data_IF_798516803964
#
_entry.id   IF_798516803964
#
_cell.length_a   1.000
_cell.length_b   1.000
_cell.length_c   1.000
_cell.angle_alpha   90.00
_cell.angle_beta   90.00
_cell.angle_gamma   90.00
#
_symmetry.space_group_name_H-M   'P 1'
#
loop_
_entity.id
_entity.type
_entity.pdbx_description
1 polymer ?
#
# COMPACT_ATOMS: atom_id res chain seq x y z
N UNK A 1 -26.69 -12.19 41.97
CA UNK A 1 -27.41 -12.65 40.86
C UNK A 1 -27.27 -14.32 41.34
N UNK A 2 -28.34 -14.72 40.90
CA UNK A 2 -28.90 -16.51 41.51
C UNK A 2 -27.66 -17.31 41.00
N UNK A 3 -27.15 -17.92 42.13
CA UNK A 3 -26.60 -19.37 41.49
C UNK A 3 -27.83 -20.58 41.54
N UNK A 4 -29.01 -20.77 41.22
CA UNK A 4 -29.76 -21.37 40.95
C UNK A 4 -28.81 -22.71 39.62
N UNK A 5 -28.25 -23.63 40.32
CA UNK A 5 -27.61 -24.50 39.62
C UNK A 5 -28.87 -25.42 39.26
N UNK A 6 -28.64 -25.79 37.86
CA UNK A 6 -29.79 -27.46 37.35
C UNK A 6 -30.08 -28.35 38.34
N UNK A 7 -31.42 -28.29 39.30
CA UNK A 7 -32.16 -29.43 40.08
C UNK A 7 -32.56 -30.47 39.31
N UNK A 8 -33.74 -30.06 38.55
CA UNK A 8 -34.61 -30.72 37.78
C UNK A 8 -34.56 -30.47 36.58
N UNK A 9 -34.96 -31.51 35.65
CA UNK A 9 -35.76 -31.27 34.56
C UNK A 9 -37.27 -31.97 33.72
N UNK A 10 -37.98 -30.85 33.27
CA UNK A 10 -39.26 -32.29 33.13
C UNK A 10 -39.77 -32.53 31.79
N UNK A 11 -39.69 -33.93 31.78
CA UNK A 11 -39.49 -35.12 30.65
C UNK A 11 -40.71 -35.42 30.61
N UNK A 12 -42.11 -35.59 29.77
CA UNK A 12 -42.92 -36.30 29.58
C UNK A 12 -43.85 -36.17 30.51
N UNK A 13 -44.11 -34.27 30.81
CA UNK A 13 -44.38 -33.97 32.04
C UNK A 13 -44.24 -34.25 33.77
N UNK A 14 -43.23 -35.27 33.39
CA UNK A 14 -42.66 -35.79 35.23
C UNK A 14 -41.42 -35.16 35.53
N UNK A 15 -41.29 -34.60 36.52
CA UNK A 15 -40.07 -34.00 37.10
C UNK A 15 -38.91 -34.77 37.37
N UNK A 16 -37.49 -34.96 37.10
CA UNK A 16 -36.61 -35.54 36.78
C UNK A 16 -35.71 -35.13 37.84
N UNK A 17 -34.99 -35.09 38.97
CA UNK A 17 -33.72 -34.87 39.68
C UNK A 17 -32.55 -34.74 38.65
N UNK A 18 -31.49 -33.92 38.47
CA UNK A 18 -30.18 -34.05 37.95
C UNK A 18 -29.69 -32.51 38.19
N UNK A 19 -28.33 -32.49 37.97
CA UNK A 19 -27.39 -31.21 38.16
C UNK A 19 -26.84 -31.11 37.12
N UNK A 20 -26.81 -32.05 35.85
CA UNK A 20 -26.54 -31.81 34.60
C UNK A 20 -27.22 -31.99 33.19
N UNK A 21 -27.17 -31.93 32.33
CA UNK A 21 -29.00 -31.82 31.25
C UNK A 21 -27.12 -31.58 30.05
N UNK A 22 -27.42 -32.90 29.51
CA UNK A 22 -26.64 -33.13 27.87
C UNK A 22 -27.96 -33.17 27.02
N UNK A 23 -27.70 -32.38 26.36
CA UNK A 23 -28.55 -31.93 25.22
C UNK A 23 -27.75 -32.34 23.70
N UNK A 24 -28.94 -33.49 22.94
CA UNK A 24 -28.10 -33.60 21.60
C UNK A 24 -29.81 -33.36 20.57
N UNK A 25 -29.37 -32.42 19.88
CA UNK A 25 -30.31 -31.76 19.19
C UNK A 25 -30.11 -31.88 17.54
N UNK A 26 -29.23 -32.63 17.12
CA UNK A 26 -28.79 -32.95 15.81
C UNK A 26 -27.48 -32.30 15.72
N UNK A 27 -27.18 -32.01 13.96
CA UNK A 27 -25.50 -31.62 14.53
C UNK A 27 -25.84 -30.98 12.91
N UNK A 28 -24.95 -30.19 12.97
CA UNK A 28 -24.95 -29.24 11.25
C UNK A 28 -23.32 -29.54 10.79
N UNK A 29 -23.17 -29.69 9.83
CA UNK A 29 -22.10 -29.71 8.61
C UNK A 29 -21.31 -28.64 9.80
N UNK A 30 -19.34 -28.85 10.01
CA UNK A 30 -18.86 -27.52 9.59
C UNK A 30 -18.75 -26.90 8.44
N UNK A 31 -19.35 -25.74 7.79
CA UNK A 31 -20.05 -25.19 7.24
C UNK A 31 -19.11 -24.28 6.19
N UNK A 32 -18.99 -24.01 7.77
CA UNK A 32 -18.18 -22.51 6.83
C UNK A 32 -16.93 -22.11 6.07
N UNK A 33 -16.34 -23.33 6.29
CA UNK A 33 -14.71 -23.27 5.31
C UNK A 33 -15.46 -24.06 3.86
N UNK A 34 -15.62 -24.73 3.41
CA UNK A 34 -16.89 -25.25 2.54
C UNK A 34 -17.42 -24.38 1.80
N UNK A 35 -18.18 -23.25 2.47
CA UNK A 35 -18.49 -22.18 1.79
C UNK A 35 -17.95 -21.07 1.85
N UNK A 36 -17.23 -20.71 2.44
CA UNK A 36 -15.90 -20.00 1.43
C UNK A 36 -15.02 -20.42 0.29
N UNK A 37 -14.85 -21.76 0.30
CA UNK A 37 -14.94 -21.93 -1.02
C UNK A 37 -15.39 -22.37 -2.34
N UNK A 38 -16.97 -21.81 -2.15
CA UNK A 38 -17.95 -21.13 -3.01
C UNK A 38 -19.03 -22.48 -2.57
N UNK A 39 -19.15 -23.12 -1.75
CA UNK A 39 -20.31 -24.23 -1.00
C UNK A 39 -21.37 -23.59 -0.75
N UNK A 40 -22.75 -24.42 -1.53
CA UNK A 40 -23.91 -24.28 -1.08
C UNK A 40 -24.18 -24.78 0.14
N UNK A 41 -24.89 -24.74 1.05
CA UNK A 41 -25.77 -25.07 1.98
C UNK A 41 -27.33 -25.86 1.55
N UNK A 42 -27.54 -26.52 1.83
CA UNK A 42 -28.84 -27.15 1.52
C UNK A 42 -29.61 -27.96 2.54
N UNK A 43 -30.54 -28.37 2.61
CA UNK A 43 -31.59 -28.77 3.94
C UNK A 43 -32.42 -30.20 3.13
N UNK A 44 -32.10 -31.11 3.70
CA UNK A 44 -32.71 -32.69 3.14
C UNK A 44 -33.94 -32.74 4.54
N UNK A 45 -34.94 -32.67 3.84
CA UNK A 45 -36.19 -32.80 4.27
C UNK A 45 -36.29 -34.57 5.44
N UNK A 46 -35.89 -35.51 4.07
CA UNK A 46 -35.97 -36.44 5.16
C UNK A 46 -34.99 -37.04 6.08
N UNK A 47 -34.05 -36.91 6.05
CA UNK A 47 -33.02 -36.76 6.81
C UNK A 47 -32.69 -35.87 8.14
N UNK A 48 -33.57 -34.73 7.58
CA UNK A 48 -33.44 -33.47 8.57
C UNK A 48 -31.99 -32.97 8.65
N UNK A 49 -31.42 -33.30 7.52
CA UNK A 49 -30.09 -33.16 8.23
C UNK A 49 -29.77 -31.45 7.01
N UNK A 50 -28.60 -31.01 7.04
CA UNK A 50 -27.66 -29.92 6.21
C UNK A 50 -26.78 -30.45 5.75
N UNK A 51 -27.17 -30.47 4.04
CA UNK A 51 -26.32 -30.61 2.95
C UNK A 51 -25.38 -29.65 2.61
N UNK A 52 -24.12 -30.01 1.79
CA UNK A 52 -22.85 -29.14 1.63
C UNK A 52 -22.86 -29.49 0.32
N UNK A 53 -23.55 -28.87 -0.98
CA UNK A 53 -22.53 -28.80 -2.18
C UNK A 53 -21.26 -28.11 -2.45
N UNK A 54 -20.25 -28.76 -3.38
CA UNK A 54 -19.47 -27.62 -3.91
C UNK A 54 -19.04 -27.91 -5.04
N UNK A 55 -19.30 -26.57 -5.61
CA UNK A 55 -18.91 -27.03 -6.89
C UNK A 55 -17.33 -27.51 -7.62
N UNK A 56 -17.37 -28.37 -8.98
CA UNK A 56 -16.49 -28.58 -9.40
C UNK A 56 -15.20 -28.00 -8.95
N UNK A 57 -14.01 -28.70 -8.27
CA UNK A 57 -13.21 -27.39 -8.46
C UNK A 57 -12.06 -27.83 -7.52
N UNK A 58 -10.94 -27.67 -6.71
CA UNK A 58 -9.99 -27.78 -6.38
C UNK A 58 -9.80 -28.46 -4.73
N UNK A 59 -11.39 -28.21 -4.23
CA UNK A 59 -11.49 -28.62 -2.48
C UNK A 59 -12.13 -29.81 -2.88
N UNK A 60 -12.10 -30.64 -1.94
CA UNK A 60 -12.85 -32.15 -1.43
C UNK A 60 -13.35 -32.14 -0.56
N UNK A 61 -14.42 -32.56 0.06
CA UNK A 61 -15.13 -32.50 1.46
C UNK A 61 -14.84 -34.04 1.87
N UNK A 62 -14.98 -34.48 2.72
CA UNK A 62 -14.55 -36.01 3.61
C UNK A 62 -15.27 -36.19 5.03
N UNK A 63 -15.43 -37.55 5.48
CA UNK A 63 -15.87 -37.16 6.71
C UNK A 63 -17.60 -36.37 7.10
N UNK A 64 -17.70 -36.21 8.09
CA UNK A 64 -19.24 -35.88 8.30
C UNK A 64 -19.52 -34.43 7.94
N UNK A 65 -18.68 -33.93 7.88
CA UNK A 65 -19.07 -32.01 6.76
C UNK A 65 -19.24 -33.06 5.30
N UNK A 66 -19.46 -33.67 5.02
CA UNK A 66 -19.58 -34.63 3.57
C UNK A 66 -20.75 -35.56 3.74
N UNK A 67 -21.75 -35.55 4.88
CA UNK A 67 -22.92 -36.05 5.31
C UNK A 67 -22.48 -37.96 5.69
N UNK A 68 -21.44 -38.33 6.14
CA UNK A 68 -21.16 -39.38 6.20
C UNK A 68 -20.53 -39.52 7.77
N UNK A 69 -21.82 -40.26 8.42
CA UNK A 69 -21.94 -40.33 9.67
C UNK A 69 -20.96 -41.24 10.64
N UNK A 70 -21.45 -42.17 10.22
CA UNK A 70 -20.63 -43.56 10.39
C UNK A 70 -19.04 -43.71 10.18
N UNK A 71 -18.09 -44.02 11.29
CA UNK A 71 -16.29 -43.69 11.11
C UNK A 71 -16.08 -44.45 9.85
N UNK A 72 -16.52 -45.55 9.42
CA UNK A 72 -15.81 -46.61 8.39
C UNK A 72 -16.47 -45.46 6.67
N UNK A 73 -17.26 -45.50 6.67
CA UNK A 73 -17.84 -44.44 6.22
C UNK A 73 -17.23 -43.05 5.61
N UNK A 74 -16.60 -42.52 6.59
CA UNK A 74 -15.80 -41.14 7.11
C UNK A 74 -14.51 -41.77 6.54
N UNK A 75 -13.67 -43.09 7.22
CA UNK A 75 -12.48 -43.01 6.42
C UNK A 75 -12.72 -43.32 5.26
N UNK A 76 -13.74 -43.91 4.17
CA UNK A 76 -13.35 -44.34 3.00
C UNK A 76 -13.60 -43.20 2.23
N UNK A 77 -14.81 -42.09 2.79
CA UNK A 77 -14.66 -40.61 1.87
C UNK A 77 -13.23 -39.84 1.74
N UNK A 78 -12.35 -39.91 3.23
CA UNK A 78 -11.40 -39.86 3.36
C UNK A 78 -10.21 -39.97 1.91
N UNK A 79 -10.26 -41.58 2.18
CA UNK A 79 -9.29 -41.90 0.83
C UNK A 79 -9.85 -41.88 -0.62
N UNK A 80 -10.94 -41.57 -1.08
CA UNK A 80 -11.92 -41.16 -2.14
C UNK A 80 -10.99 -40.17 -2.50
N UNK A 81 -11.32 -38.76 -1.47
CA UNK A 81 -11.19 -37.53 -1.40
C UNK A 81 -9.58 -37.04 -1.83
N UNK A 82 -8.79 -37.79 -1.08
CA UNK A 82 -7.61 -38.28 -1.33
C UNK A 82 -7.02 -38.31 -2.35
N UNK A 83 -7.39 -39.34 -3.24
CA UNK A 83 -7.12 -40.62 -4.68
C UNK A 83 -7.26 -39.24 -4.89
N UNK A 84 -8.61 -38.77 -5.24
CA UNK A 84 -9.28 -37.82 -6.29
C UNK A 84 -8.50 -36.08 -6.11
N UNK A 85 -7.59 -35.71 -5.38
CA UNK A 85 -6.63 -34.61 -4.67
C UNK A 85 -5.51 -35.16 -5.57
N UNK A 86 -4.26 -36.13 -5.44
CA UNK A 86 -3.92 -36.35 -5.56
C UNK A 86 -3.51 -36.98 -7.30
N UNK A 87 -4.67 -37.64 -7.70
CA UNK A 87 -4.69 -37.89 -8.80
C UNK A 87 -4.69 -36.53 -9.80
N UNK A 88 -5.01 -35.22 -9.77
CA UNK A 88 -5.26 -33.83 -9.83
C UNK A 88 -3.52 -33.33 -10.09
N UNK A 89 -3.11 -33.46 -9.05
CA UNK A 89 -2.01 -33.62 -8.92
C UNK A 89 -0.89 -33.95 -9.79
N UNK A 90 -1.18 -35.13 -10.42
CA UNK A 90 -0.21 -36.14 -11.41
C UNK A 90 0.20 -37.58 -10.89
N UNK A 91 -0.70 -37.88 -9.58
CA UNK A 91 -0.13 -38.76 -9.11
C UNK A 91 -0.87 -40.37 -9.40
N UNK A 92 -0.34 -41.31 -9.71
CA UNK A 92 -0.25 -42.78 -9.97
C UNK A 92 -1.50 -42.71 -8.53
N UNK A 93 -2.80 -42.62 -8.36
CA UNK A 93 -3.56 -43.69 -7.71
C UNK A 93 -4.34 -44.49 -7.80
N UNK A 94 -4.88 -45.91 -6.65
CA UNK A 94 -5.54 -46.96 -7.05
C UNK A 94 -6.95 -46.02 -6.80
N UNK A 95 -7.49 -46.38 -7.60
CA UNK A 95 -9.51 -46.04 -7.45
C UNK A 95 -10.47 -46.19 -6.51
N UNK A 96 -10.25 -45.14 -5.80
CA UNK A 96 -11.23 -45.18 -4.13
C UNK A 96 -12.82 -45.08 -4.97
N UNK A 97 -13.84 -45.74 -4.99
CA UNK A 97 -14.95 -45.34 -5.10
C UNK A 97 -15.52 -44.28 -4.48
N UNK A 98 -16.37 -43.63 -4.76
CA UNK A 98 -17.46 -42.78 -3.97
C UNK A 98 -17.75 -43.74 -3.01
N UNK A 99 -18.22 -42.85 -1.57
CA UNK A 99 -18.56 -43.21 -0.68
C UNK A 99 -20.09 -43.15 -0.77
N UNK A 100 -20.80 -44.36 -0.54
CA UNK A 100 -22.64 -44.15 -0.60
C UNK A 100 -22.75 -44.66 1.07
N UNK A 101 -23.06 -43.62 1.75
CA UNK A 101 -23.70 -43.68 3.50
C UNK A 101 -24.47 -45.01 3.37
N UNK A 102 -23.91 -45.68 4.52
CA UNK A 102 -24.19 -46.95 4.82
C UNK A 102 -26.05 -47.39 5.56
N UNK A 103 -25.79 -46.11 6.46
CA UNK A 103 -27.60 -45.39 6.92
C UNK A 103 -27.83 -43.97 7.07
N UNK A 104 -28.69 -44.21 6.35
CA UNK A 104 -29.52 -42.59 6.50
C UNK A 104 -30.42 -43.08 8.24
N UNK A 105 -29.82 -42.48 9.08
CA UNK A 105 -30.68 -41.79 10.24
C UNK A 105 -31.44 -40.57 10.31
N UNK A 106 -32.91 -40.71 10.19
CA UNK A 106 -33.32 -39.29 10.52
C UNK A 106 -32.60 -38.97 11.82
N UNK A 107 -32.19 -38.10 11.62
CA UNK A 107 -31.77 -37.27 12.95
C UNK A 107 -32.75 -36.32 13.81
N UNK A 108 -32.70 -37.08 15.19
CA UNK A 108 -33.85 -36.49 15.70
C UNK A 108 -33.54 -34.79 16.05
N UNK A 109 -34.76 -34.22 15.33
CA UNK A 109 -34.63 -32.69 15.29
C UNK A 109 -35.80 -31.89 16.30
N UNK A 110 -35.19 -31.55 17.72
CA UNK A 110 -36.48 -31.33 18.68
C UNK A 110 -37.15 -30.05 17.98
N UNK A 111 -38.74 -30.54 18.20
CA UNK A 111 -39.46 -29.25 17.90
C UNK A 111 -39.20 -28.03 18.46
N UNK A 112 -39.44 -27.05 17.60
CA UNK A 112 -39.45 -25.00 18.48
C UNK A 112 -40.52 -24.89 19.20
N UNK A 113 -40.02 -24.80 20.70
CA UNK A 113 -41.43 -24.79 21.38
C UNK A 113 -41.12 -23.21 21.77
N UNK A 114 -42.08 -22.40 21.32
CA UNK A 114 -41.27 -20.97 22.18
C UNK A 114 -42.12 -20.76 23.58
N UNK A 115 -41.50 -20.41 24.69
CA UNK A 115 -41.81 -20.38 25.86
C UNK A 115 -42.41 -19.25 26.26
N UNK A 116 -43.89 -18.68 26.32
CA UNK A 116 -44.47 -17.70 27.01
C UNK A 116 -43.76 -16.57 27.58
N UNK A 117 -42.75 -17.15 28.65
CA UNK A 117 -42.30 -16.79 29.53
C UNK A 117 -40.88 -16.40 29.00
N UNK A 118 -40.54 -16.59 28.11
CA UNK A 118 -39.36 -17.04 27.43
C UNK A 118 -38.08 -17.24 28.38
N UNK A 119 -37.43 -17.73 27.70
CA UNK A 119 -36.86 -19.50 28.11
C UNK A 119 -36.23 -20.18 27.02
N UNK A 120 -36.36 -20.10 25.93
CA UNK A 120 -36.73 -20.56 24.49
C UNK A 120 -35.55 -20.06 24.16
N UNK A 121 -34.26 -19.95 24.69
CA UNK A 121 -32.65 -19.43 23.99
C UNK A 121 -32.16 -20.12 22.60
N UNK A 122 -32.31 -19.12 21.04
CA UNK A 122 -32.12 -19.70 20.02
C UNK A 122 -30.32 -18.87 19.55
N UNK A 123 -29.95 -18.49 20.57
CA UNK A 123 -28.72 -17.68 20.13
C UNK A 123 -28.23 -17.31 21.85
N UNK A 124 -27.10 -18.10 22.30
CA UNK A 124 -26.18 -17.76 23.80
C UNK A 124 -25.77 -17.30 23.61
N UNK A 125 -24.98 -15.92 22.41
CA UNK A 125 -24.04 -14.90 22.35
C UNK A 125 -25.09 -13.72 22.65
N UNK A 126 -26.18 -13.64 21.78
CA UNK A 126 -26.83 -12.56 21.98
C UNK A 126 -27.96 -12.85 22.58
N UNK A 127 -28.23 -13.53 23.68
CA UNK A 127 -29.15 -13.38 24.61
C UNK A 127 -31.26 -13.66 23.87
N UNK A 128 -30.35 -14.50 22.12
CA UNK A 128 -32.47 -14.13 21.90
C UNK A 128 -32.80 -15.56 21.83
N UNK A 129 -34.04 -15.34 21.43
CA UNK A 129 -35.36 -16.29 21.79
C UNK A 129 -36.13 -16.61 20.65
N UNK A 130 -37.13 -17.12 21.02
CA UNK A 130 -37.75 -17.40 19.54
C UNK A 130 -38.51 -16.47 19.18
N UNK A 131 -39.32 -15.85 20.15
CA UNK A 131 -40.15 -14.75 19.53
C UNK A 131 -39.67 -13.32 19.44
N UNK A 132 -38.18 -13.81 19.34
CA UNK A 132 -37.16 -12.46 18.79
C UNK A 132 -37.33 -12.38 17.20
N UNK A 133 -36.82 -13.68 16.66
CA UNK A 133 -36.95 -14.43 15.32
C UNK A 133 -38.16 -13.74 14.84
N UNK A 134 -39.31 -14.42 15.57
CA UNK A 134 -41.16 -14.69 15.26
C UNK A 134 -41.47 -12.66 14.97
N UNK A 135 -40.80 -12.24 15.57
CA UNK A 135 -41.56 -10.43 15.86
C UNK A 135 -40.71 -10.08 14.70
N UNK A 136 -39.19 -10.74 14.65
CA UNK A 136 -38.90 -9.95 13.37
C UNK A 136 -39.31 -10.23 11.66
N UNK A 137 -39.78 -11.52 12.14
CA UNK A 137 -40.47 -12.03 10.33
C UNK A 137 -41.68 -10.96 10.45
N UNK A 138 -42.51 -10.97 11.39
CA UNK A 138 -43.71 -10.23 11.50
C UNK A 138 -43.87 -8.95 11.71
N UNK A 139 -42.58 -8.01 11.74
CA UNK A 139 -41.92 -6.68 11.28
C UNK A 139 -41.90 -6.65 9.65
N UNK A 140 -41.48 -7.90 8.78
CA UNK A 140 -41.27 -7.86 7.70
C UNK A 140 -40.33 -8.30 7.25
N UNK A 141 -39.32 -8.26 8.14
CA UNK A 141 -38.26 -9.11 7.79
C UNK A 141 -37.92 -10.99 7.46
N UNK A 142 -38.16 -10.86 6.33
CA UNK A 142 -38.40 -12.14 5.85
C UNK A 142 -37.40 -13.26 5.55
N UNK A 143 -36.31 -12.34 4.76
CA UNK A 143 -35.11 -13.31 3.96
C UNK A 143 -34.05 -12.83 5.73
N UNK A 144 -33.50 -14.52 5.70
CA UNK A 144 -32.38 -14.84 6.78
C UNK A 144 -31.71 -13.72 7.60
N UNK A 145 -31.13 -13.05 5.84
CA UNK A 145 -29.90 -12.06 6.21
C UNK A 145 -30.64 -10.68 6.67
N UNK A 146 -31.75 -10.49 6.34
CA UNK A 146 -32.75 -9.50 7.31
C UNK A 146 -32.91 -9.83 8.16
N UNK A 147 -33.13 -10.75 9.00
CA UNK A 147 -33.66 -11.80 10.30
C UNK A 147 -32.56 -11.12 10.96
N UNK A 148 -31.43 -11.65 10.53
CA UNK A 148 -29.49 -11.61 10.99
C UNK A 148 -29.47 -10.43 11.87
N UNK A 149 -29.43 -9.55 10.69
CA UNK A 149 -29.05 -7.69 11.01
C UNK A 149 -29.79 -7.17 12.14
N UNK A 150 -31.37 -7.34 11.60
CA UNK A 150 -32.05 -7.10 12.93
C UNK A 150 -31.90 -7.48 14.31
N UNK A 151 -32.16 -8.87 14.61
CA UNK A 151 -31.90 -9.53 15.42
C UNK A 151 -30.77 -9.69 16.54
N UNK A 152 -29.56 -9.67 15.29
CA UNK A 152 -28.39 -9.75 15.73
C UNK A 152 -27.79 -11.57 15.75
N UNK A 153 -28.85 -12.29 15.45
CA UNK A 153 -28.28 -13.85 15.23
C UNK A 153 -27.30 -13.94 14.81
N UNK A 154 -26.57 -15.02 15.42
CA UNK A 154 -25.61 -15.76 14.63
C UNK A 154 -23.68 -14.28 14.59
N UNK A 155 -24.46 -13.10 15.24
CA UNK A 155 -23.09 -12.16 15.83
C UNK A 155 -22.12 -11.87 16.40
N UNK A 156 -22.59 -12.88 17.43
CA UNK A 156 -21.84 -13.48 18.68
C UNK A 156 -20.11 -14.10 18.33
N UNK A 157 -19.44 -14.43 19.54
CA UNK A 157 -18.18 -14.97 18.90
C UNK A 157 -18.13 -16.21 18.71
N UNK A 158 -19.46 -17.27 18.32
CA UNK A 158 -19.45 -18.19 17.92
C UNK A 158 -19.88 -18.27 16.01
N UNK A 159 -20.14 -17.26 15.63
CA UNK A 159 -20.25 -16.44 14.64
C UNK A 159 -21.64 -17.13 13.91
N UNK A 160 -22.75 -17.87 15.29
CA UNK A 160 -24.24 -18.56 14.68
C UNK A 160 -23.66 -19.79 14.77
N UNK A 161 -22.53 -20.70 15.42
CA UNK A 161 -22.63 -21.68 14.92
C UNK A 161 -23.39 -22.90 15.91
N UNK A 162 -23.41 -22.43 16.96
CA UNK A 162 -24.77 -23.22 17.41
C UNK A 162 -26.67 -22.61 16.78
N UNK A 163 -26.69 -21.38 16.46
CA UNK A 163 -27.96 -21.16 16.21
C UNK A 163 -28.54 -20.90 15.03
N UNK A 164 -27.08 -21.31 14.00
CA UNK A 164 -27.93 -20.98 12.63
C UNK A 164 -29.04 -22.04 11.87
N UNK A 165 -28.76 -23.11 12.29
CA UNK A 165 -30.30 -24.08 12.35
C UNK A 165 -31.14 -24.10 12.66
N UNK A 166 -31.29 -23.23 14.03
CA UNK A 166 -32.54 -23.29 14.47
C UNK A 166 -33.00 -21.93 14.24
N UNK A 167 -32.31 -20.69 13.59
CA UNK A 167 -32.62 -19.51 12.80
C UNK A 167 -33.33 -20.25 11.88
N UNK A 168 -33.08 -20.54 10.87
CA UNK A 168 -33.29 -21.17 9.56
C UNK A 168 -34.22 -22.15 9.45
N UNK A 169 -34.73 -22.67 10.77
CA UNK A 169 -35.85 -23.52 11.40
C UNK A 169 -37.11 -22.91 11.89
N UNK A 170 -36.90 -21.61 12.33
CA UNK A 170 -37.81 -20.67 13.07
C UNK A 170 -37.86 -19.50 11.68
N UNK A 171 -37.23 -19.30 10.97
CA UNK A 171 -37.86 -18.52 9.91
C UNK A 171 -38.45 -19.35 9.04
N UNK A 172 -38.36 -20.21 8.75
CA UNK A 172 -38.69 -20.76 7.74
C UNK A 172 -40.12 -21.39 8.43
N UNK A 173 -40.73 -21.90 9.38
CA UNK A 173 -41.97 -21.69 10.16
C UNK A 173 -42.35 -20.57 10.03
N UNK A 174 -41.88 -19.56 10.18
CA UNK A 174 -42.51 -18.03 10.68
C UNK A 174 -43.15 -17.50 9.66
N UNK A 175 -42.51 -18.02 7.79
CA UNK A 175 -42.53 -17.21 6.64
C UNK A 175 -43.48 -18.26 5.60
N UNK A 176 -43.38 -19.54 6.01
CA UNK A 176 -44.66 -20.95 5.45
C UNK A 176 -43.57 -21.25 4.17
N UNK A 177 -42.04 -20.96 4.69
CA UNK A 177 -40.77 -21.47 3.24
C UNK A 177 -40.50 -22.81 4.14
N UNK A 178 -39.61 -23.47 2.87
CA UNK A 178 -38.81 -24.70 3.75
C UNK A 178 -37.35 -24.39 3.91
N UNK A 179 -36.67 -24.99 5.16
CA UNK A 179 -35.55 -24.86 5.39
C UNK A 179 -34.45 -24.27 4.59
N UNK A 180 -34.63 -25.39 3.85
CA UNK A 180 -33.52 -25.12 2.24
C UNK A 180 -33.68 -23.68 1.20
N UNK A 181 -35.01 -23.41 1.65
CA UNK A 181 -34.68 -22.19 0.32
C UNK A 181 -34.74 -20.83 1.39
N UNK A 182 -34.92 -20.96 2.80
CA UNK A 182 -34.54 -19.62 4.20
C UNK A 182 -32.69 -20.11 3.85
N UNK A 183 -32.23 -21.16 3.75
CA UNK A 183 -30.84 -21.23 3.77
C UNK A 183 -29.99 -21.27 5.14
N UNK A 184 -28.72 -20.69 5.50
CA UNK A 184 -28.16 -20.36 6.63
C UNK A 184 -27.46 -18.77 5.91
N UNK A 185 -27.06 -17.73 6.58
CA UNK A 185 -26.19 -17.02 6.42
C UNK A 185 -25.02 -16.82 5.66
N UNK A 186 -24.79 -16.18 5.22
CA UNK A 186 -23.14 -16.18 3.98
C UNK A 186 -22.08 -16.22 5.44
N UNK A 187 -21.31 -17.15 5.21
CA UNK A 187 -20.18 -17.36 5.95
C UNK A 187 -19.03 -16.40 5.02
N UNK A 188 -18.42 -16.05 6.57
CA UNK A 188 -17.19 -15.03 5.87
C UNK A 188 -15.33 -15.61 6.95
N UNK A 189 -14.44 -15.20 6.61
CA UNK A 189 -12.91 -15.63 6.73
C UNK A 189 -13.13 -13.97 7.48
N UNK A 190 -12.46 -14.48 8.93
CA UNK A 190 -11.63 -15.25 9.09
C UNK A 190 -13.08 -16.48 9.93
N UNK A 191 -12.63 -17.87 10.20
CA UNK A 191 -13.60 -19.16 10.50
C UNK A 191 -13.75 -18.54 12.38
N UNK A 192 -12.62 -18.48 12.59
CA UNK A 192 -12.61 -18.14 13.84
C UNK A 192 -11.84 -16.89 14.70
N UNK A 193 -12.22 -15.94 15.60
CA UNK A 193 -10.97 -14.86 15.61
C UNK A 193 -9.46 -14.94 15.62
N UNK A 194 -8.63 -13.76 15.04
CA UNK A 194 -7.69 -14.11 14.60
C UNK A 194 -7.48 -12.81 15.76
N UNK A 195 -6.15 -12.61 16.31
CA UNK A 195 -5.25 -11.64 16.90
C UNK A 195 -4.89 -10.46 15.54
N UNK A 196 -5.07 -9.31 15.82
CA UNK A 196 -4.96 -8.67 15.07
C UNK A 196 -3.08 -8.33 15.06
N UNK A 197 -2.10 -8.58 15.75
CA UNK A 197 -1.05 -8.85 15.76
C UNK A 197 -0.13 -10.02 15.22
N UNK A 198 -0.84 -10.93 15.27
CA UNK A 198 -0.79 -12.07 13.98
C UNK A 198 -0.84 -12.01 12.37
N UNK A 199 -1.98 -10.98 12.54
CA UNK A 199 -2.32 -10.63 10.47
C UNK A 199 -1.50 -9.21 10.67
N UNK A 200 -1.24 -8.38 11.79
CA UNK A 200 -0.15 -7.58 11.59
C UNK A 200 1.48 -8.05 10.94
N UNK A 201 2.06 -9.19 11.43
CA UNK A 201 3.05 -9.83 11.11
C UNK A 201 4.55 -8.84 11.43
N UNK A 202 5.08 -8.62 10.79
CA UNK A 202 6.60 -7.71 10.94
C UNK A 202 6.82 -6.42 9.84
N UNK A 203 6.08 -5.69 10.37
CA UNK A 203 5.87 -4.28 10.06
C UNK A 203 7.33 -3.29 10.24
N UNK A 204 8.42 -3.42 9.38
CA UNK A 204 9.47 -2.56 9.61
C UNK A 204 9.21 -1.95 8.42
N UNK A 205 9.35 -0.35 8.61
CA UNK A 205 8.84 0.76 8.06
C UNK A 205 10.39 1.18 7.05
N UNK A 206 10.29 0.46 5.58
CA UNK A 206 11.44 0.75 5.05
C UNK A 206 12.30 2.35 4.83
N UNK A 207 13.77 2.31 5.58
CA UNK A 207 14.06 3.79 5.78
C UNK A 207 15.14 3.66 4.62
N UNK A 208 15.13 5.12 4.03
CA UNK A 208 16.01 4.72 3.17
C UNK A 208 17.13 5.64 3.48
N UNK A 209 18.41 5.95 3.00
CA UNK A 209 19.76 7.11 3.43
C UNK A 209 20.43 7.13 2.25
N UNK A 210 20.60 8.22 2.16
CA UNK A 210 21.82 8.60 1.08
C UNK A 210 23.21 8.06 1.20
N UNK A 211 24.17 8.17 0.75
CA UNK A 211 25.46 7.78 0.79
C UNK A 211 26.15 9.13 1.63
N UNK A 212 25.77 10.07 1.81
CA UNK A 212 26.08 10.97 2.91
C UNK A 212 25.35 10.73 4.27
N UNK A 213 24.58 9.92 4.43
CA UNK A 213 23.73 9.50 5.91
C UNK A 213 25.13 9.97 7.10
N UNK A 214 25.74 9.21 7.28
CA UNK A 214 27.29 9.04 8.28
C UNK A 214 27.54 10.40 8.51
N UNK A 215 28.12 11.11 6.98
CA UNK A 215 28.45 12.49 7.20
C UNK A 215 27.60 13.67 7.85
N UNK A 216 26.15 13.66 7.72
CA UNK A 216 25.37 14.24 8.08
C UNK A 216 24.98 14.30 9.37
N UNK A 217 24.67 12.75 10.29
CA UNK A 217 24.96 12.20 11.42
C UNK A 217 26.46 12.78 12.19
N UNK A 218 27.27 12.65 11.68
CA UNK A 218 28.23 13.02 12.23
C UNK A 218 28.84 14.98 12.38
N UNK A 219 27.80 15.71 11.58
CA UNK A 219 28.23 16.85 11.79
C UNK A 219 26.38 17.72 12.61
N UNK A 220 26.01 16.75 13.19
CA UNK A 220 24.93 16.56 14.04
C UNK A 220 23.78 17.10 13.40
N UNK A 221 23.44 17.21 11.77
CA UNK A 221 22.54 16.94 11.25
C UNK A 221 20.67 16.59 12.21
N UNK A 222 20.06 17.46 12.59
CA UNK A 222 18.98 16.82 12.68
C UNK A 222 17.90 16.34 11.89
N UNK A 223 17.58 14.71 11.29
CA UNK A 223 17.60 13.95 10.86
C UNK A 223 16.20 14.17 10.62
N UNK A 224 15.25 13.87 9.20
CA UNK A 224 13.69 13.54 9.41
C UNK A 224 13.29 12.91 8.00
N UNK A 225 12.18 12.34 8.52
CA UNK A 225 11.62 11.28 7.12
C UNK A 225 10.80 12.65 6.77
N UNK A 226 11.25 12.12 5.35
CA UNK A 226 10.69 12.50 3.81
C UNK A 226 10.32 11.35 3.03
N UNK A 227 8.56 10.72 2.97
CA UNK A 227 8.60 9.73 2.91
C UNK A 227 9.77 8.85 3.17
N UNK A 228 9.96 8.04 2.42
CA UNK A 228 11.10 6.72 2.94
C UNK A 228 12.55 7.45 3.30
N UNK A 229 12.97 8.77 2.84
CA UNK A 229 14.50 9.38 2.89
C UNK A 229 14.39 9.98 4.76
N UNK A 230 15.82 9.47 5.26
CA UNK A 230 15.51 10.03 5.82
C UNK A 230 17.04 11.69 5.38
N UNK A 231 16.45 13.06 6.03
CA UNK A 231 16.66 13.88 4.83
C UNK A 231 17.40 14.87 6.19
N UNK A 232 18.50 15.46 6.02
CA UNK A 232 18.95 16.36 7.15
C UNK A 232 17.84 18.22 7.10
N UNK A 233 17.20 17.97 8.52
CA UNK A 233 16.72 19.19 8.12
C UNK A 233 17.02 20.71 8.50
N UNK A 234 18.12 20.61 8.89
CA UNK A 234 19.02 21.37 9.51
C UNK A 234 19.95 21.36 10.06
N UNK A 235 21.00 21.79 10.83
CA UNK A 235 22.49 21.55 11.68
C UNK A 235 22.96 21.84 13.26
N UNK A 236 22.50 21.19 14.01
CA UNK A 236 22.89 21.90 14.96
C UNK A 236 22.00 21.29 16.37
N UNK A 237 21.86 21.72 16.95
CA UNK A 237 21.26 21.53 18.69
C UNK A 237 19.60 21.61 18.45
N UNK A 238 18.26 20.84 18.74
CA UNK A 238 17.38 20.99 18.26
C UNK A 238 16.80 22.29 19.39
N UNK A 239 17.43 22.54 20.43
CA UNK A 239 17.01 24.26 21.06
C UNK A 239 17.22 25.16 20.37
N UNK A 240 18.09 25.41 19.31
CA UNK A 240 18.63 26.37 18.77
C UNK A 240 18.41 25.90 17.60
N UNK A 241 17.29 25.34 17.01
CA UNK A 241 16.81 25.47 15.81
C UNK A 241 16.57 26.36 15.09
N UNK A 242 15.40 27.28 15.46
CA UNK A 242 15.78 28.59 14.19
C UNK A 242 16.53 29.48 14.08
N UNK A 243 17.57 29.34 15.04
CA UNK A 243 18.82 30.05 15.11
C UNK A 243 20.23 29.50 13.95
N UNK A 244 19.86 28.18 14.03
CA UNK A 244 20.44 27.08 13.29
C UNK A 244 19.94 27.50 11.53
N UNK A 245 18.85 27.56 11.86
CA UNK A 245 17.95 27.75 10.49
C UNK A 245 18.02 28.94 9.96
N UNK A 246 18.46 29.98 10.59
CA UNK A 246 18.81 31.29 10.52
C UNK A 246 20.48 31.58 9.87
N UNK A 247 21.11 31.07 10.22
CA UNK A 247 22.49 30.78 10.25
C UNK A 247 23.08 30.25 8.95
N UNK A 248 22.11 28.76 8.70
CA UNK A 248 22.18 28.44 7.43
C UNK A 248 21.48 29.10 6.16
N UNK A 249 20.59 30.22 6.08
CA UNK A 249 20.46 31.20 5.18
C UNK A 249 21.05 32.12 4.97
N UNK A 250 21.63 32.98 6.03
CA UNK A 250 22.84 33.34 6.07
C UNK A 250 23.74 33.31 5.26
N UNK A 251 24.15 31.70 5.72
CA UNK A 251 25.28 31.57 4.88
C UNK A 251 25.53 31.20 3.86
N UNK A 252 24.04 30.83 3.12
CA UNK A 252 23.96 30.82 1.26
C UNK A 252 23.93 32.11 0.68
N UNK A 253 23.14 33.17 1.80
CA UNK A 253 22.78 34.60 0.95
C UNK A 253 24.36 34.91 1.01
N UNK A 254 25.04 35.19 1.52
CA UNK A 254 25.97 35.96 2.07
C UNK A 254 27.52 35.35 1.85
N UNK A 255 27.60 33.71 1.96
CA UNK A 255 28.48 32.84 1.09
C UNK A 255 28.86 32.23 0.41
N UNK A 256 28.07 30.83 0.69
CA UNK A 256 28.03 29.52 0.32
C UNK A 256 27.57 28.54 1.26
N UNK A 257 26.49 27.47 0.51
CA UNK A 257 25.96 26.60 1.44
C UNK A 257 25.80 25.36 0.63
N UNK A 258 26.25 24.24 1.01
CA UNK A 258 26.34 22.68 0.23
C UNK A 258 24.64 22.12 0.85
N UNK A 259 23.99 21.82 0.16
CA UNK A 259 23.15 20.62 0.19
C UNK A 259 22.55 19.61 -0.54
N UNK A 260 22.26 18.20 0.27
CA UNK A 260 22.68 16.87 -0.08
C UNK A 260 20.94 17.11 -0.70
N UNK A 261 21.15 16.71 -2.11
CA UNK A 261 20.03 16.80 -3.22
C UNK A 261 20.13 15.43 -3.75
N UNK A 262 20.69 14.11 -3.31
CA UNK A 262 20.73 12.79 -3.53
C UNK A 262 19.38 12.09 -3.78
N UNK A 263 18.34 12.30 -2.85
CA UNK A 263 17.21 11.86 -2.99
C UNK A 263 16.07 12.41 -4.04
N UNK A 264 16.48 13.63 -5.01
CA UNK A 264 16.10 13.85 -6.18
C UNK A 264 16.09 12.85 -7.46
N UNK A 265 14.45 12.28 -7.84
CA UNK A 265 14.47 11.77 -9.02
C UNK A 265 15.90 11.95 -10.02
N UNK A 266 16.52 11.01 -10.73
CA UNK A 266 17.79 10.72 -11.83
C UNK A 266 17.28 9.68 -12.59
N UNK A 267 16.75 10.54 -13.89
CA UNK A 267 16.09 9.59 -15.02
C UNK A 267 17.28 9.87 -16.30
N UNK A 268 17.46 8.89 -16.98
CA UNK A 268 18.16 9.05 -18.27
C UNK A 268 17.44 7.99 -19.31
N UNK A 269 17.03 9.44 -20.50
CA UNK A 269 16.73 8.97 -21.56
C UNK A 269 17.14 8.47 -22.81
N UNK A 270 17.22 7.83 -23.04
CA UNK A 270 18.68 7.68 -24.40
C UNK A 270 17.30 7.12 -26.04
N UNK A 271 17.85 7.63 -26.91
CA UNK A 271 17.16 7.51 -28.20
C UNK A 271 16.98 8.20 -29.12
N UNK A 272 16.71 7.98 -30.46
CA UNK A 272 16.43 9.49 -31.51
C UNK A 272 15.41 9.66 -31.25
N UNK A 273 14.39 9.18 -30.81
CA UNK A 273 12.85 10.02 -30.87
C UNK A 273 12.95 10.35 -28.78
N UNK A 274 14.17 10.53 -28.35
CA UNK A 274 13.87 11.13 -26.52
C UNK A 274 13.65 12.65 -26.44
N UNK A 275 14.03 13.62 -27.56
CA UNK A 275 13.72 14.83 -27.79
C UNK A 275 11.79 14.89 -27.60
N UNK A 276 11.41 14.18 -28.84
CA UNK A 276 9.83 13.83 -28.59
C UNK A 276 9.49 13.17 -27.96
N UNK A 277 9.78 12.70 -27.02
CA UNK A 277 9.30 11.86 -25.39
C UNK A 277 8.94 12.53 -24.50
N UNK A 278 10.36 13.27 -24.41
CA UNK A 278 10.50 14.41 -23.38
C UNK A 278 9.51 16.14 -23.90
N UNK A 279 8.71 15.83 -25.40
CA UNK A 279 8.49 16.89 -25.54
C UNK A 279 6.26 16.73 -25.55
N UNK A 280 6.37 14.66 -25.66
CA UNK A 280 4.60 14.79 -25.19
C UNK A 280 4.94 14.51 -23.71
N UNK A 281 5.75 14.57 -22.66
CA UNK A 281 5.50 14.48 -21.29
C UNK A 281 5.47 15.30 -20.31
N UNK A 282 6.40 16.68 -20.90
CA UNK A 282 6.71 17.98 -20.23
C UNK A 282 5.84 19.20 -21.04
N UNK A 283 5.39 19.93 -20.26
CA UNK A 283 4.59 21.51 -20.74
C UNK A 283 5.74 22.22 -21.94
N UNK A 284 6.94 22.05 -21.78
CA UNK A 284 8.29 22.78 -22.41
C UNK A 284 8.32 21.97 -23.82
N UNK A 285 9.39 22.74 -24.75
CA UNK A 285 10.08 21.84 -25.73
C UNK A 285 11.19 21.27 -25.12
N UNK A 286 11.63 20.29 -25.59
CA UNK A 286 12.81 19.83 -25.04
C UNK A 286 13.67 19.26 -26.64
N UNK A 287 12.66 18.93 -27.41
CA UNK A 287 13.33 18.64 -28.89
C UNK A 287 14.53 19.23 -29.59
N UNK A 288 14.29 20.84 -29.52
CA UNK A 288 15.06 21.60 -29.69
C UNK A 288 16.24 22.26 -28.64
N UNK A 289 16.21 21.62 -28.15
CA UNK A 289 17.24 22.24 -26.79
C UNK A 289 18.64 21.79 -27.15
N UNK A 290 19.16 22.70 -27.55
CA UNK A 290 20.90 22.46 -27.92
C UNK A 290 21.46 21.74 -26.81
N UNK A 291 22.37 20.71 -27.22
CA UNK A 291 23.22 20.01 -26.11
C UNK A 291 24.08 20.49 -25.10
N UNK A 292 24.44 20.14 -23.97
CA UNK A 292 24.97 21.61 -23.13
C UNK A 292 23.88 22.30 -22.71
N UNK A 293 23.11 22.01 -23.08
CA UNK A 293 22.23 22.94 -21.98
C UNK A 293 20.77 22.20 -21.04
N UNK A 294 20.23 23.07 -20.09
CA UNK A 294 19.42 22.07 -19.20
C UNK A 294 18.24 23.35 -18.92
N UNK A 295 17.00 22.33 -19.25
CA UNK A 295 15.75 23.54 -19.56
C UNK A 295 14.76 22.84 -18.27
N UNK A 296 13.84 23.81 -17.60
CA UNK A 296 13.09 23.29 -16.88
C UNK A 296 11.98 21.88 -17.45
N UNK A 297 11.64 21.14 -16.12
CA UNK A 297 10.64 20.08 -16.66
C UNK A 297 9.27 20.58 -15.69
N UNK A 298 8.12 20.72 -16.18
CA UNK A 298 6.87 21.34 -15.69
C UNK A 298 5.97 19.61 -16.03
N UNK A 299 5.50 18.93 -15.43
CA UNK A 299 4.77 17.79 -15.94
C UNK A 299 3.47 18.00 -15.26
N UNK A 300 2.45 17.42 -16.26
CA UNK A 300 1.18 17.65 -15.95
C UNK A 300 -0.08 16.47 -15.92
N UNK A 301 -0.57 16.07 -15.08
CA UNK A 301 -1.81 15.12 -15.48
C UNK A 301 -2.90 15.08 -16.70
N UNK A 302 -3.54 14.47 -17.21
CA UNK A 302 -4.65 14.66 -18.42
C UNK A 302 -5.51 15.87 -17.96
N UNK A 303 -5.76 16.02 -17.32
CA UNK A 303 -6.59 17.22 -16.56
C UNK A 303 -6.08 18.39 -16.29
N UNK A 304 -4.97 18.66 -16.94
CA UNK A 304 -3.83 19.83 -16.72
C UNK A 304 -3.59 20.36 -15.73
N UNK A 305 -3.60 19.22 -14.17
CA UNK A 305 -3.05 19.70 -13.03
C UNK A 305 -1.60 19.28 -13.31
N UNK A 306 -0.89 20.21 -12.40
CA UNK A 306 0.51 20.15 -11.92
C UNK A 306 0.95 19.07 -10.94
N UNK A 307 1.78 17.77 -11.53
CA UNK A 307 1.96 16.43 -10.86
C UNK A 307 3.72 16.45 -10.49
N UNK A 308 4.10 16.50 -11.25
CA UNK A 308 5.76 17.09 -11.08
C UNK A 308 6.62 18.19 -11.86
N UNK A 309 7.64 18.18 -11.35
CA UNK A 309 8.39 19.23 -11.77
C UNK A 309 10.47 18.73 -11.60
N UNK A 310 10.81 19.62 -12.34
CA UNK A 310 12.44 19.18 -12.40
C UNK A 310 13.05 19.77 -13.40
N UNK A 311 13.90 19.07 -13.95
CA UNK A 311 14.95 19.57 -14.97
C UNK A 311 15.78 18.65 -16.10
N UNK A 312 15.90 18.79 -17.41
CA UNK A 312 16.53 18.02 -18.57
C UNK A 312 17.44 18.50 -18.62
N UNK A 313 18.60 18.02 -18.91
CA UNK A 313 19.63 18.18 -19.34
C UNK A 313 20.23 17.53 -20.61
N UNK A 314 20.26 18.11 -21.18
CA UNK A 314 20.59 17.48 -22.87
C UNK A 314 22.07 16.82 -23.17
N UNK A 315 22.37 15.71 -22.80
CA UNK A 315 23.87 15.18 -22.91
C UNK A 315 24.50 14.95 -24.08
N UNK A 316 23.46 14.60 -25.07
CA UNK A 316 24.25 14.52 -26.42
C UNK A 316 22.90 14.77 -27.15
N UNK A 317 22.54 14.67 -28.28
CA UNK A 317 21.88 14.85 -29.67
C UNK A 317 20.37 13.95 -28.95
N UNK A 318 20.91 12.56 -28.65
CA UNK A 318 19.72 11.64 -28.56
C UNK A 318 19.76 11.02 -27.13
N UNK A 319 20.56 12.59 -26.13
CA UNK A 319 20.61 11.44 -24.69
C UNK A 319 19.92 12.42 -23.36
N UNK A 320 19.36 12.76 -22.14
CA UNK A 320 18.52 13.24 -21.68
C UNK A 320 19.19 12.73 -20.17
N UNK A 321 19.39 13.73 -19.23
CA UNK A 321 19.69 13.35 -18.02
C UNK A 321 18.24 14.56 -17.54
N UNK A 322 16.75 13.53 -16.61
CA UNK A 322 16.02 14.25 -16.18
C UNK A 322 15.77 14.26 -14.66
N UNK A 323 15.67 15.15 -13.66
CA UNK A 323 15.25 15.56 -12.54
C UNK A 323 13.80 15.23 -12.32
N UNK A 324 13.84 14.89 -11.05
CA UNK A 324 12.03 14.27 -10.67
C UNK A 324 12.13 15.35 -9.25
N UNK A 325 11.00 15.24 -8.88
CA UNK A 325 10.56 15.42 -6.95
C UNK A 325 11.32 14.09 -6.78
N UNK A 326 11.74 14.36 -5.13
CA UNK A 326 11.72 13.31 -4.10
C UNK A 326 10.79 12.13 -3.76
N UNK A 327 9.52 12.93 -3.70
CA UNK A 327 8.34 11.72 -3.21
C UNK A 327 7.68 11.52 -5.00
N UNK A 328 8.29 12.05 -5.72
CA UNK A 328 7.53 12.13 -7.34
C UNK A 328 8.21 10.82 -8.43
N UNK A 329 10.05 10.71 -8.29
CA UNK A 329 10.33 9.88 -9.08
C UNK A 329 9.76 8.16 -9.32
N UNK A 330 9.31 7.92 -8.79
CA UNK A 330 8.57 6.41 -8.40
C UNK A 330 7.68 6.44 -10.08
N UNK A 331 6.70 7.40 -9.56
CA UNK A 331 5.81 7.49 -10.28
C UNK A 331 5.85 8.18 -11.79
N UNK A 332 7.06 8.95 -11.68
CA UNK A 332 7.07 9.58 -12.85
C UNK A 332 8.22 8.61 -13.94
N UNK A 333 9.22 7.89 -13.04
CA UNK A 333 9.51 6.23 -13.89
C UNK A 333 8.32 5.69 -14.65
N UNK A 334 7.19 5.16 -13.66
CA UNK A 334 5.95 4.43 -13.75
C UNK A 334 5.51 5.19 -15.28
N UNK A 335 5.21 6.48 -15.00
CA UNK A 335 4.67 7.23 -15.95
C UNK A 335 5.35 7.25 -17.71
N UNK A 336 6.38 7.45 -17.43
CA UNK A 336 7.11 7.22 -18.35
C UNK A 336 7.44 5.38 -19.53
N UNK A 337 6.89 5.08 -18.78
CA UNK A 337 7.14 3.27 -19.19
C UNK A 337 5.70 2.85 -19.61
N UNK A 338 4.46 3.54 -18.83
CA UNK A 338 3.48 3.20 -19.00
C UNK A 338 3.10 3.46 -20.42
N UNK A 339 3.90 5.11 -20.80
CA UNK A 339 2.99 6.47 -22.20
C UNK A 339 4.56 5.82 -23.31
N UNK A 340 5.82 5.16 -22.90
CA UNK A 340 6.20 4.58 -24.50
C UNK A 340 5.92 3.10 -24.33
N UNK A 341 5.01 2.15 -23.47
CA UNK A 341 4.24 1.36 -23.83
C UNK A 341 3.27 1.42 -25.24
N UNK A 342 2.42 2.48 -25.09
CA UNK A 342 1.32 3.13 -25.72
C UNK A 342 2.02 3.73 -27.31
N UNK A 343 3.14 4.88 -26.45
CA UNK A 343 3.58 5.67 -28.11
C UNK A 343 4.84 4.98 -28.51
N UNK A 344 5.02 3.52 -28.70
CA UNK A 344 6.41 2.82 -28.95
C UNK A 344 7.18 3.75 -29.68
N UNK A 345 8.01 4.73 -28.89
CA UNK A 345 9.21 5.88 -28.99
C UNK A 345 10.12 4.70 -28.72
N UNK A 346 11.33 5.02 -29.98
CA UNK A 346 12.82 4.32 -29.98
C UNK A 346 13.45 4.99 -28.95
N UNK A 347 12.94 5.10 -27.30
CA UNK A 347 13.94 5.15 -26.14
C UNK A 347 13.82 4.43 -25.12
N UNK A 348 14.95 4.22 -24.44
CA UNK A 348 15.02 3.54 -23.51
C UNK A 348 15.53 4.71 -22.07
N UNK A 349 14.50 4.03 -20.85
CA UNK A 349 14.46 5.36 -19.80
C UNK A 349 14.98 4.40 -18.68
N UNK A 350 16.09 5.20 -18.06
CA UNK A 350 16.71 4.10 -17.20
C UNK A 350 16.67 5.39 -15.76
N UNK A 351 15.94 4.14 -14.83
CA UNK A 351 16.17 5.04 -13.19
C UNK A 351 17.77 4.65 -12.45
N UNK A 352 17.98 6.18 -12.62
CA UNK A 352 19.56 6.37 -11.76
C UNK A 352 19.29 6.94 -10.53
N UNK A 353 18.34 6.93 -9.63
CA UNK A 353 18.13 7.66 -7.82
C UNK A 353 18.97 7.13 -7.19
N UNK A 354 19.07 5.76 -7.15
CA UNK A 354 19.92 5.25 -6.53
C UNK A 354 21.47 5.11 -6.40
N UNK A 355 21.52 5.33 -7.92
CA UNK A 355 22.87 4.99 -8.37
C UNK A 355 23.44 5.94 -8.36
N UNK A 356 23.12 7.30 -8.09
CA UNK A 356 23.96 8.54 -8.71
C UNK A 356 22.87 9.20 -6.93
N UNK A 357 24.36 10.13 -6.62
CA UNK A 357 24.16 11.29 -5.38
C UNK A 357 24.13 12.75 -6.38
N UNK A 358 23.94 13.69 -5.62
CA UNK A 358 23.98 15.18 -5.58
C UNK A 358 24.10 16.24 -4.71
N UNK A 359 25.20 16.86 -5.07
CA UNK A 359 25.43 17.82 -4.01
C UNK A 359 24.63 19.40 -4.65
N UNK A 360 24.03 20.15 -3.84
CA UNK A 360 24.06 21.46 -4.68
C UNK A 360 24.83 22.83 -3.80
N UNK A 361 25.83 23.23 -4.31
CA UNK A 361 26.54 24.02 -4.08
C UNK A 361 26.10 25.22 -4.86
N UNK A 362 25.62 26.57 -3.40
CA UNK A 362 24.88 27.61 -3.61
C UNK A 362 25.65 28.69 -2.90
N UNK A 363 25.10 29.67 -3.47
CA UNK A 363 25.83 31.48 -2.83
C UNK A 363 26.56 31.83 -3.57
N UNK A 364 26.61 33.94 -3.67
CA UNK A 364 27.29 34.91 -4.31
C UNK A 364 29.31 33.44 -4.22
N UNK A 365 29.54 33.01 -3.69
CA UNK A 365 31.12 31.77 -3.25
C UNK A 365 31.16 31.19 -4.35
N UNK A 366 30.00 30.21 -4.23
CA UNK A 366 29.86 28.92 -4.78
C UNK A 366 30.90 28.56 -6.08
N UNK A 367 30.98 30.19 -7.03
CA UNK A 367 32.26 29.45 -8.16
C UNK A 367 33.44 29.53 -7.89
N UNK A 368 33.66 30.24 -6.58
CA UNK A 368 34.85 30.35 -6.20
C UNK A 368 35.59 29.29 -5.36
N UNK A 369 34.45 28.49 -4.47
CA UNK A 369 34.63 26.72 -3.92
C UNK A 369 35.05 25.74 -5.33
N UNK A 370 34.13 26.13 -6.29
CA UNK A 370 34.48 24.88 -7.32
C UNK A 370 35.71 25.18 -8.24
N UNK A 371 36.23 26.99 -8.45
CA UNK A 371 37.41 26.73 -9.08
C UNK A 371 38.59 26.19 -8.00
N UNK A 372 38.74 26.30 -6.76
CA UNK A 372 39.74 25.91 -5.94
C UNK A 372 39.98 24.68 -5.92
N UNK A 373 38.86 23.49 -6.55
CA UNK A 373 38.74 22.23 -6.97
C UNK A 373 39.46 22.06 -8.41
N UNK A 374 40.60 20.69 -7.74
CA UNK A 374 41.00 19.79 -9.23
C UNK A 374 39.98 19.66 -10.37
N UNK A 375 39.92 20.76 -11.66
CA UNK A 375 38.76 19.94 -12.25
C UNK A 375 39.19 20.41 -13.75
N UNK A 376 38.53 19.61 -14.63
CA UNK A 376 38.68 19.63 -16.24
C UNK A 376 37.47 20.88 -16.64
N UNK A 377 36.52 21.02 -15.79
CA UNK A 377 35.58 22.03 -16.06
C UNK A 377 35.72 23.02 -15.66
N UNK A 378 35.95 24.38 -16.86
CA UNK A 378 36.34 25.01 -16.96
C UNK A 378 34.80 26.38 -15.92
N UNK A 379 34.48 26.64 -15.04
CA UNK A 379 34.06 27.10 -14.02
C UNK A 379 33.17 28.55 -14.04
N UNK A 380 34.34 29.10 -15.18
CA UNK A 380 34.42 30.93 -15.34
C UNK A 380 32.79 31.01 -15.99
N UNK A 381 32.48 32.27 -15.96
CA UNK A 381 31.02 33.12 -16.40
C UNK A 381 30.83 32.85 -17.29
N UNK A 382 32.30 32.84 -18.34
CA UNK A 382 31.59 33.04 -19.69
C UNK A 382 31.69 31.37 -20.35
N UNK A 383 32.01 30.52 -19.73
CA UNK A 383 32.31 29.08 -20.36
C UNK A 383 31.16 28.20 -19.53
N UNK A 384 30.61 28.69 -18.40
CA UNK A 384 29.48 28.05 -18.06
C UNK A 384 28.36 29.17 -17.50
N UNK A 385 27.53 29.18 -18.65
CA UNK A 385 26.50 30.23 -18.47
C UNK A 385 25.14 29.41 -18.06
N UNK A 386 24.11 30.66 -17.11
CA UNK A 386 23.09 29.70 -17.09
C UNK A 386 22.28 28.97 -17.19
N UNK A 387 21.90 27.61 -16.94
CA UNK A 387 20.95 26.38 -17.41
C UNK A 387 21.97 26.49 -18.44
N UNK A 388 23.61 26.12 -18.42
CA UNK A 388 24.12 25.13 -18.93
C UNK A 388 24.56 23.74 -18.00
N UNK A 389 24.64 22.25 -18.65
CA UNK A 389 25.34 21.50 -18.07
C UNK A 389 26.68 20.84 -18.74
N UNK A 390 27.56 20.22 -18.38
CA UNK A 390 28.69 19.50 -18.23
C UNK A 390 29.02 18.51 -17.79
N UNK A 391 29.39 17.57 -18.50
CA UNK A 391 30.19 16.27 -18.12
C UNK A 391 31.71 16.35 -17.70
N UNK A 392 32.52 15.85 -16.52
CA UNK A 392 33.66 16.05 -16.28
C UNK A 392 34.49 15.44 -14.99
N UNK A 393 35.22 15.90 -14.81
CA UNK A 393 36.01 15.37 -13.36
C UNK A 393 36.56 16.63 -12.41
N UNK A 394 36.34 16.20 -11.21
CA UNK A 394 36.25 17.47 -9.99
C UNK A 394 36.63 16.91 -8.89
N UNK A 395 37.70 16.72 -8.63
CA UNK A 395 38.27 16.53 -7.42
C UNK A 395 38.49 14.88 -7.81
N UNK A 396 38.83 14.52 -8.78
CA UNK A 396 39.30 13.13 -8.77
C UNK A 396 38.21 12.21 -9.15
N UNK A 397 36.46 12.71 -9.26
CA UNK A 397 35.29 12.02 -9.50
C UNK A 397 34.90 12.42 -10.23
N UNK A 398 34.22 11.27 -11.10
CA UNK A 398 33.24 11.70 -12.37
C UNK A 398 32.27 12.79 -11.91
N UNK A 399 31.82 13.77 -12.45
CA UNK A 399 30.79 14.67 -12.10
C UNK A 399 30.28 14.65 -13.54
N UNK A 400 28.46 15.44 -13.35
CA UNK A 400 27.75 15.72 -14.03
C UNK A 400 27.20 17.00 -13.22
N UNK A 401 27.75 18.08 -14.07
CA UNK A 401 27.06 19.59 -13.34
C UNK A 401 26.54 20.03 -14.13
N UNK A 402 25.12 20.53 -13.50
CA UNK A 402 24.40 21.76 -13.84
C UNK A 402 24.47 22.65 -13.27
N UNK A 403 24.34 24.20 -13.50
CA UNK A 403 24.23 25.63 -13.53
C UNK A 403 22.48 26.07 -13.67
N UNK A 404 22.05 25.40 -11.74
CA UNK A 404 20.87 25.43 -12.21
C UNK A 404 20.72 25.95 -10.52
N UNK A 405 19.22 26.45 -10.24
CA UNK A 405 19.37 26.96 -8.59
C UNK A 405 17.82 26.91 -7.85
N UNK A 406 18.00 26.77 -6.95
CA UNK A 406 16.08 26.61 -6.48
C UNK A 406 16.32 27.84 -5.19
N UNK A 407 17.34 28.33 -4.81
CA UNK A 407 17.46 29.33 -3.98
C UNK A 407 17.27 30.59 -4.17
N UNK A 408 17.70 30.86 -5.57
CA UNK A 408 17.58 32.05 -6.21
C UNK A 408 19.67 33.00 -6.20
N UNK A 409 20.03 32.40 -6.01
CA UNK A 409 21.60 31.96 -5.49
C UNK A 409 22.30 31.43 -6.72
N UNK A 410 23.68 31.89 -7.33
CA UNK A 410 24.34 31.21 -8.49
C UNK A 410 24.48 30.15 -7.61
N UNK A 411 23.86 28.75 -8.17
CA UNK A 411 24.31 27.94 -7.89
C UNK A 411 24.85 26.58 -8.79
N UNK A 412 24.87 25.31 -8.25
CA UNK A 412 25.50 24.42 -9.38
C UNK A 412 25.29 22.82 -8.32
N UNK A 413 24.47 21.81 -9.62
CA UNK A 413 24.25 20.70 -8.67
C UNK A 413 25.49 19.65 -9.39
N UNK A 414 26.46 19.01 -8.66
CA UNK A 414 26.95 18.26 -8.86
C UNK A 414 26.30 16.32 -8.57
N UNK A 415 26.51 15.94 -9.77
CA UNK A 415 26.04 14.35 -9.59
C UNK A 415 27.04 13.62 -10.16
N UNK A 416 26.55 13.14 -8.75
CA UNK A 416 28.60 11.58 -9.45
C UNK A 416 27.41 10.05 -8.88
N UNK A 417 28.16 9.30 -9.21
CA UNK A 417 27.83 8.19 -8.46
C UNK A 417 28.02 8.13 -7.21
N UNK A 418 26.86 7.20 -6.58
CA UNK A 418 26.90 7.53 -5.20
C UNK A 418 27.97 6.98 -4.59
N UNK A 419 28.55 6.09 -4.66
CA UNK A 419 29.88 5.50 -3.89
C UNK A 419 30.80 6.43 -4.09
N UNK A 420 31.11 7.10 -4.74
CA UNK A 420 31.95 8.29 -4.66
C UNK A 420 31.81 9.48 -3.99
N UNK A 421 29.98 9.77 -3.63
CA UNK A 421 30.27 11.04 -2.94
C UNK A 421 30.40 11.78 -1.75
N UNK A 422 30.57 10.47 -1.06
CA UNK A 422 31.60 11.16 0.00
C UNK A 422 32.68 11.82 0.14
N UNK A 423 33.46 11.18 -1.08
CA UNK A 423 35.10 11.87 -1.44
C UNK A 423 34.32 13.40 -1.95
N UNK A 424 33.54 13.12 -3.01
CA UNK A 424 33.41 14.26 -3.43
C UNK A 424 32.89 15.56 -2.43
N UNK A 425 32.16 15.01 -1.37
CA UNK A 425 31.15 15.71 -0.51
C UNK A 425 32.74 16.68 -0.15
N UNK A 426 33.51 15.39 0.88
CA UNK A 426 34.35 16.03 1.85
C UNK A 426 35.51 16.99 0.84
N UNK A 427 35.74 16.47 -0.26
CA UNK A 427 36.38 17.65 -1.00
C UNK A 427 36.19 19.16 -1.09
N UNK A 428 34.67 19.32 -1.52
CA UNK A 428 33.71 20.65 -1.42
C UNK A 428 33.79 21.18 -0.25
N UNK A 429 33.42 20.30 0.91
CA UNK A 429 33.70 21.50 2.53
C UNK A 429 35.23 21.75 2.53
N UNK A 430 36.67 20.73 2.21
CA UNK A 430 37.34 21.18 2.37
C UNK A 430 37.92 22.51 1.59
N UNK A 431 37.52 22.88 0.21
CA UNK A 431 37.68 23.91 -0.49
C UNK A 431 36.71 25.03 0.00
N UNK A 432 35.63 24.65 0.59
CA UNK A 432 34.63 25.90 0.82
C UNK A 432 34.93 26.31 1.66
N UNK A 433 35.86 25.94 2.93
CA UNK A 433 36.25 26.28 4.28
C UNK A 433 36.62 27.39 4.17
N UNK A 434 37.99 28.06 3.42
CA UNK A 434 38.29 29.44 3.43
C UNK A 434 37.76 30.28 3.26
N UNK A 435 35.99 30.28 2.40
CA UNK A 435 34.85 30.91 2.01
C UNK A 435 33.65 30.70 3.26
N UNK A 436 33.97 30.21 3.94
CA UNK A 436 32.85 29.92 4.95
C UNK A 436 31.93 29.26 5.08
N UNK A 437 32.60 28.34 4.23
CA UNK A 437 30.56 27.21 3.41
C UNK A 437 30.42 26.81 4.54
N UNK A 438 28.78 26.64 4.84
CA UNK A 438 28.55 25.62 5.78
C UNK A 438 27.30 24.29 5.11
N UNK A 439 27.10 23.65 5.40
CA UNK A 439 26.02 22.22 4.89
C UNK A 439 25.11 22.92 5.07
N UNK A 440 23.48 23.05 4.91
CA UNK A 440 22.60 23.45 5.35
C UNK A 440 21.64 22.61 4.67
N UNK A 441 20.04 22.27 5.40
CA UNK A 441 19.25 21.86 5.63
C UNK A 441 17.92 21.73 4.90
N UNK A 442 17.03 21.30 5.10
CA UNK A 442 15.45 21.13 4.06
C UNK A 442 14.78 22.39 4.46
N UNK A 443 14.97 22.83 5.90
CA UNK A 443 14.11 24.27 6.21
C UNK A 443 14.69 25.66 5.68
N UNK A 444 16.14 25.88 6.04
CA UNK A 444 16.50 26.76 5.11
C UNK A 444 16.55 26.68 3.64
N UNK A 445 16.49 25.65 2.77
CA UNK A 445 16.06 25.38 1.16
C UNK A 445 14.77 25.72 1.16
N UNK A 446 14.09 25.63 2.02
CA UNK A 446 12.22 25.87 2.02
C UNK A 446 12.12 27.38 2.18
N UNK A 447 13.02 28.01 2.73
CA UNK A 447 12.78 29.52 3.32
C UNK A 447 13.48 29.97 1.91
N UNK A 448 14.80 29.90 1.76
CA UNK A 448 15.10 29.97 0.36
C UNK A 448 14.55 30.32 -1.11
N UNK A 449 13.59 29.10 -1.27
CA UNK A 449 13.00 28.92 -2.08
C UNK A 449 11.51 29.64 -2.35
N UNK A 450 11.08 29.75 -1.46
CA UNK A 450 9.96 30.60 -1.05
C UNK A 450 9.97 32.21 -1.26
N UNK A 451 11.13 32.83 -0.34
CA UNK A 451 11.99 33.77 -1.25
C UNK A 451 12.09 34.37 -2.65
N UNK A 452 11.76 33.36 -3.06
CA UNK A 452 11.84 33.39 -4.96
C UNK A 452 10.92 32.94 -5.69
N UNK A 453 9.39 32.67 -4.69
CA UNK A 453 8.56 32.39 -5.52
C UNK A 453 8.15 30.83 -6.11
N UNK A 454 9.88 30.03 -5.83
CA UNK A 454 9.66 28.81 -6.29
C UNK A 454 9.08 27.64 -5.62
N UNK A 455 8.32 27.08 -6.43
CA UNK A 455 7.65 26.06 -5.99
C UNK A 455 7.95 24.84 -5.77
N UNK A 456 6.86 24.55 -4.19
CA UNK A 456 7.01 22.46 -4.01
C UNK A 456 6.47 22.02 -4.12
N UNK A 457 5.89 20.99 -4.94
CA UNK A 457 4.47 19.87 -5.67
C UNK A 457 4.39 19.23 -4.61
N UNK A 458 2.89 19.71 -3.98
CA UNK A 458 2.79 18.76 -3.08
C UNK A 458 2.49 20.19 -1.64
N UNK A 459 3.10 20.65 -2.13
CA UNK A 459 3.16 21.75 -0.74
C UNK A 459 2.25 23.40 -1.18
N UNK A 460 2.76 23.48 -2.40
CA UNK A 460 2.20 24.58 -2.78
C UNK A 460 1.18 24.63 -4.02
N UNK A 461 1.05 22.97 -4.44
CA UNK A 461 0.09 22.44 -5.38
C UNK A 461 -0.82 21.36 -5.01
N UNK A 462 -1.69 21.09 -5.19
CA UNK A 462 -2.68 20.06 -5.14
C UNK A 462 -3.41 19.49 -6.32
N UNK A 463 -4.28 18.91 -6.22
CA UNK A 463 -4.61 17.57 -7.21
C UNK A 463 -4.80 18.24 -8.36
N UNK A 464 -5.23 19.70 -8.03
CA UNK A 464 -5.86 20.53 -9.16
C UNK A 464 -5.33 22.19 -9.65
N UNK A 465 -4.30 22.00 -9.08
CA UNK A 465 -3.02 23.17 -9.42
C UNK A 465 -2.88 23.19 -10.79
N UNK A 466 -3.41 23.94 -11.63
CA UNK A 466 -3.07 24.32 -12.98
C UNK A 466 -1.53 25.77 -12.90
N UNK A 467 -0.94 25.45 -14.52
CA UNK A 467 0.14 26.04 -14.20
C UNK A 467 -0.14 27.58 -14.25
N UNK A 468 -1.29 28.20 -14.17
CA UNK A 468 -1.65 29.37 -15.21
C UNK A 468 -2.13 30.01 -13.34
N UNK A 469 -2.57 29.29 -12.24
CA UNK A 469 -2.84 29.68 -11.16
C UNK A 469 -1.28 29.84 -10.38
N UNK A 470 -0.23 29.14 -10.89
CA UNK A 470 1.23 29.35 -10.42
C UNK A 470 1.45 30.53 -11.10
N UNK A 471 0.96 31.11 -12.02
CA UNK A 471 1.71 32.03 -12.50
C UNK A 471 2.82 31.76 -13.84
N UNK A 472 3.03 30.36 -13.88
CA UNK A 472 3.48 29.37 -15.03
C UNK A 472 3.37 29.26 -16.56
N UNK A 473 2.38 30.47 -16.87
CA UNK A 473 2.34 30.73 -18.70
C UNK A 473 3.85 30.34 -19.35
N UNK A 474 5.30 31.02 -18.57
CA UNK A 474 6.30 31.06 -19.11
C UNK A 474 6.65 29.32 -19.12
N UNK A 475 6.85 28.78 -18.72
CA UNK A 475 6.85 27.31 -18.77
C UNK A 475 6.04 25.90 -19.66
N UNK A 476 4.65 26.82 -20.15
CA UNK A 476 4.20 26.51 -21.10
C UNK A 476 3.91 26.80 -22.48
N UNK A 477 4.88 25.81 -23.04
CA UNK A 477 5.07 25.82 -24.42
C UNK A 477 4.06 26.32 -25.86
N UNK A 478 3.72 27.20 -26.40
CA UNK A 478 2.85 27.15 -27.37
C UNK A 478 2.75 26.81 -28.90
N UNK A 479 3.77 25.68 -28.97
CA UNK A 479 4.51 25.58 -29.98
C UNK A 479 4.41 23.85 -30.13
N UNK A 480 4.38 23.72 -29.32
CA UNK A 480 3.92 21.88 -29.37
C UNK A 480 2.66 21.86 -28.86
N UNK A 481 1.69 20.63 -28.65
CA UNK A 481 0.27 20.18 -28.27
C UNK A 481 0.23 19.94 -26.92
#
# INVERSE_FOLDING_TARGET
>A
VGNRHLARVRVGGSWIACDLLTVSIGQAPAWQLPCQAGGKVGYDASTQAMTITLPQGSVHLAGAVAGTDELQDAIASGRHAAAVALSRLGHVMAAEPPVTPTSVRPRYVQPIVADAKGRDFVDFDEDLQVKDLQNATKDGYREIELVKRFTTVGMGPSQGRHSALATARIVAEATGRSVGEIGITTARPPVGPETLGALAGHHEALERRTALHARHVALKAAMKPVGAWWRPYYYGDASSAEEAVREEILAVREGVGLLDVSTLGKLEIRGPDAGEFLDRLYTMAHANQPVGRVRYCLMLNEMGSVIDDGVAYRMAQDQFYVTATTGAVARVYADMLFWNADWRLRVDVLNLTGAFSGLNVTGPKARQVLKALDSDIDFSRDAFPYLSGRDGMVAGVPVRVMRIGFTGELSYELHCPSSLAPSLWDAVMAAGRPHGLRPYGLEASRILRLEKGHILIGQDTDAITTPDELGFGWAVSKKKP
#
